data_IF_145858940327
#
_entry.id   IF_145858940327
#
_cell.length_a   1.000
_cell.length_b   1.000
_cell.length_c   1.000
_cell.angle_alpha   90.00
_cell.angle_beta   90.00
_cell.angle_gamma   90.00
#
_symmetry.space_group_name_H-M   'P 1'
#
loop_
_entity.id
_entity.type
_entity.pdbx_description
1 polymer ?
#
# COMPACT_ATOMS: atom_id res chain seq x y z
N UNK A 1 0.46 24.08 8.48
CA UNK A 1 2.14 23.40 8.68
C UNK A 1 1.99 22.02 8.08
N UNK A 2 3.12 21.61 7.68
CA UNK A 2 3.22 20.29 6.33
C UNK A 2 3.22 19.43 7.17
N UNK A 3 2.27 18.75 7.04
CA UNK A 3 2.04 17.00 7.94
C UNK A 3 3.36 16.20 7.78
N UNK A 4 3.72 15.58 8.55
CA UNK A 4 4.82 14.78 8.77
C UNK A 4 4.60 13.82 7.84
N UNK A 5 5.75 13.39 6.97
CA UNK A 5 5.49 12.23 5.96
C UNK A 5 5.18 11.22 6.36
N UNK A 6 5.96 10.54 7.60
CA UNK A 6 5.33 9.84 8.60
C UNK A 6 3.91 9.79 9.10
N UNK A 7 3.25 10.51 9.06
CA UNK A 7 1.52 10.65 9.23
C UNK A 7 0.85 10.78 7.82
N UNK A 8 1.39 11.15 6.90
CA UNK A 8 0.73 11.12 5.95
C UNK A 8 0.44 9.15 5.37
N UNK A 9 1.65 9.01 5.28
CA UNK A 9 2.05 7.19 5.49
C UNK A 9 0.77 6.44 5.72
N UNK A 10 1.38 6.45 7.50
CA UNK A 10 -0.02 6.27 8.14
C UNK A 10 -1.02 5.98 8.15
N UNK A 11 -1.71 7.38 7.91
CA UNK A 11 -2.99 7.35 7.33
C UNK A 11 -3.36 6.63 5.98
N UNK A 12 -2.57 6.58 4.72
CA UNK A 12 -2.64 6.12 3.32
C UNK A 12 -2.50 4.71 3.75
N UNK A 13 -1.67 3.83 4.74
CA UNK A 13 -1.67 2.50 4.68
C UNK A 13 -2.68 1.90 5.70
N UNK A 14 -2.74 2.55 7.08
CA UNK A 14 -3.81 2.37 7.95
C UNK A 14 -5.16 1.70 6.74
N UNK A 15 -5.65 3.16 6.12
CA UNK A 15 -6.91 3.20 4.65
C UNK A 15 -6.67 1.63 4.08
N UNK A 16 -5.65 1.46 3.21
CA UNK A 16 -5.83 0.33 2.98
C UNK A 16 -5.28 -0.64 3.50
N UNK A 17 -5.30 -1.13 4.56
CA UNK A 17 -5.39 -2.27 5.60
C UNK A 17 -6.84 -2.73 6.19
N UNK A 18 -7.51 -1.19 6.54
CA UNK A 18 -9.27 -1.17 6.57
C UNK A 18 -9.91 -1.98 5.82
N UNK A 19 -9.36 -1.42 4.22
CA UNK A 19 -10.44 -1.96 2.92
C UNK A 19 -9.84 -3.68 3.21
N UNK A 20 -9.03 -3.41 3.08
CA UNK A 20 -8.60 -5.12 3.39
C UNK A 20 -9.19 -6.27 4.34
N UNK A 21 -9.24 -5.38 5.36
CA UNK A 21 -10.02 -5.95 6.86
C UNK A 21 -11.40 -6.05 6.31
N UNK A 22 -12.17 -5.35 5.55
CA UNK A 22 -13.13 -5.36 5.28
C UNK A 22 -14.06 -6.69 4.06
N UNK A 23 -12.94 -6.57 3.12
CA UNK A 23 -12.73 -7.56 2.18
C UNK A 23 -12.41 -8.81 2.63
N UNK A 24 -11.97 -9.19 3.72
CA UNK A 24 -11.46 -10.46 4.24
C UNK A 24 -12.87 -10.80 5.15
N UNK A 25 -13.25 -9.86 5.95
CA UNK A 25 -14.83 -10.35 6.93
C UNK A 25 -16.08 -10.41 5.87
N UNK A 26 -16.29 -9.72 4.44
CA UNK A 26 -17.08 -10.01 3.90
C UNK A 26 -16.75 -10.73 1.99
N UNK A 27 -16.18 -11.45 2.28
CA UNK A 27 -15.16 -12.19 0.95
C UNK A 27 -16.59 -12.37 -0.27
N UNK A 28 -16.33 -12.29 -1.16
CA UNK A 28 -17.34 -12.55 -2.33
C UNK A 28 -18.41 -11.18 -2.83
N UNK A 29 -18.23 -9.76 -1.77
CA UNK A 29 -18.86 -8.76 -2.12
C UNK A 29 -18.50 -7.92 -3.38
N UNK A 30 -16.65 -8.11 -3.92
CA UNK A 30 -16.28 -7.22 -4.93
C UNK A 30 -15.40 -8.10 -5.22
N UNK A 31 -14.53 -9.57 -5.23
CA UNK A 31 -13.83 -9.67 -5.95
C UNK A 31 -13.84 -11.10 -6.50
N UNK A 32 -14.14 -11.75 -7.64
CA UNK A 32 -14.57 -13.28 -7.53
C UNK A 32 -13.77 -13.95 -8.60
N UNK A 33 -12.66 -12.78 -9.49
CA UNK A 33 -11.54 -13.57 -9.79
C UNK A 33 -10.46 -12.99 -10.37
N UNK A 34 -9.16 -13.63 -10.40
CA UNK A 34 -8.09 -13.12 -10.65
C UNK A 34 -7.09 -11.56 -11.07
N UNK A 35 -8.42 -10.92 -12.27
CA UNK A 35 -8.19 -9.77 -12.80
C UNK A 35 -8.62 -8.79 -11.31
N UNK A 36 -9.71 -8.90 -10.60
CA UNK A 36 -10.05 -8.38 -9.73
C UNK A 36 -9.41 -8.14 -8.93
N UNK A 37 -8.74 -8.94 -8.33
CA UNK A 37 -7.43 -9.15 -7.43
C UNK A 37 -6.55 -8.29 -7.72
N UNK A 38 -6.16 -7.94 -9.37
CA UNK A 38 -5.25 -6.97 -9.46
C UNK A 38 -5.87 -5.55 -9.05
N UNK A 39 -6.79 -5.19 -9.69
CA UNK A 39 -7.41 -4.16 -9.74
C UNK A 39 -7.75 -3.63 -8.59
N UNK A 40 -7.63 -4.13 -7.52
CA UNK A 40 -7.82 -3.87 -5.61
C UNK A 40 -6.95 -3.52 -5.46
N UNK A 41 -5.61 -4.42 -5.84
CA UNK A 41 -4.27 -3.60 -5.38
C UNK A 41 -4.05 -2.70 -5.95
N UNK A 42 -4.11 -2.27 -7.53
CA UNK A 42 -4.01 -1.49 -8.04
C UNK A 42 -4.77 -0.04 -7.52
N UNK A 43 -6.01 -0.56 -6.86
CA UNK A 43 -6.86 0.70 -6.13
C UNK A 43 -6.74 1.36 -4.83
N UNK A 44 -5.99 0.42 -4.01
CA UNK A 44 -5.00 0.51 -2.87
C UNK A 44 -4.22 1.43 -2.94
N UNK A 45 -3.26 1.18 -3.77
CA UNK A 45 -2.15 1.89 -4.00
C UNK A 45 -2.66 3.32 -4.67
N UNK A 46 -3.45 3.78 -5.31
CA UNK A 46 -4.04 4.91 -5.65
C UNK A 46 -3.37 6.18 -4.91
N UNK A 47 -3.87 5.92 -3.74
CA UNK A 47 -3.43 7.07 -2.64
C UNK A 47 -2.02 7.41 -2.25
N UNK A 48 -1.26 6.07 -2.32
CA UNK A 48 -0.08 6.15 -2.36
C UNK A 48 0.55 6.54 -3.33
N UNK A 49 0.37 6.21 -4.66
CA UNK A 49 0.98 6.87 -6.16
C UNK A 49 1.03 8.37 -5.80
N UNK A 50 -0.25 9.48 -5.58
CA UNK A 50 -0.14 10.24 -5.77
C UNK A 50 0.49 10.82 -4.31
N UNK A 51 0.51 10.16 -3.38
CA UNK A 51 1.77 10.62 -2.35
C UNK A 51 2.91 10.92 -2.98
N UNK A 52 3.67 9.43 -3.35
CA UNK A 52 4.55 9.08 -3.80
C UNK A 52 5.29 10.06 -5.38
N UNK A 53 4.49 10.36 -6.30
CA UNK A 53 4.48 11.58 -7.23
C UNK A 53 4.87 12.86 -6.89
N UNK A 54 4.24 13.16 -5.72
CA UNK A 54 4.32 14.83 -5.12
C UNK A 54 5.66 14.69 -4.24
N UNK A 55 6.40 13.69 -3.95
CA UNK A 55 7.48 13.52 -3.22
C UNK A 55 8.71 13.78 -3.69
N UNK A 56 9.60 14.82 -2.83
CA UNK A 56 11.06 14.85 -4.29
C UNK A 56 11.58 13.32 -3.35
N UNK A 57 12.75 13.47 -4.56
CA UNK A 57 13.54 12.29 -4.70
C UNK A 57 14.47 12.02 -3.97
N UNK A 58 14.92 13.28 -3.02
CA UNK A 58 15.70 12.49 -1.80
C UNK A 58 14.72 12.06 -0.79
N UNK A 59 13.44 11.96 -0.52
CA UNK A 59 12.35 11.92 0.19
C UNK A 59 12.24 10.22 -0.11
N UNK A 60 12.42 9.70 -1.50
CA UNK A 60 12.17 8.24 -1.65
C UNK A 60 12.43 7.32 -0.83
N UNK A 61 13.99 7.27 -0.61
CA UNK A 61 14.32 5.88 0.16
C UNK A 61 13.36 6.13 1.61
N UNK A 62 13.52 7.43 2.42
CA UNK A 62 12.92 7.37 3.77
C UNK A 62 11.71 6.79 3.55
N UNK A 63 10.65 7.17 2.72
CA UNK A 63 9.61 6.89 2.21
C UNK A 63 8.70 5.31 2.15
N UNK A 64 10.17 4.30 1.42
CA UNK A 64 10.13 3.56 1.28
C UNK A 64 10.66 2.51 2.43
N UNK A 65 11.84 3.00 3.42
CA UNK A 65 11.99 2.67 4.34
C UNK A 65 10.99 2.86 5.43
N UNK A 66 9.91 3.97 5.47
CA UNK A 66 9.10 3.69 6.54
C UNK A 66 7.95 2.82 6.19
N UNK A 67 7.72 2.45 4.47
CA UNK A 67 6.56 1.59 4.09
C UNK A 67 6.98 -0.01 4.56
N UNK A 68 8.09 -0.16 4.04
CA UNK A 68 9.03 -1.77 5.26
C UNK A 68 8.34 -1.54 6.52
N UNK A 69 8.75 -0.39 7.68
CA UNK A 69 8.94 -0.46 8.83
C UNK A 69 7.50 -0.87 9.34
N UNK A 70 6.83 -0.02 8.52
CA UNK A 70 5.27 -0.23 8.85
C UNK A 70 4.99 -1.74 8.21
N UNK A 71 5.14 -2.28 7.61
CA UNK A 71 4.89 -3.70 7.31
C UNK A 71 5.44 -5.05 8.37
N UNK A 72 6.39 -4.49 8.89
CA UNK A 72 7.27 -5.47 9.60
C UNK A 72 6.45 -5.25 11.29
N UNK A 73 5.88 -4.09 11.55
CA UNK A 73 5.19 -3.55 12.40
C UNK A 73 3.53 -4.30 12.68
N UNK A 74 3.29 -5.32 11.65
CA UNK A 74 2.19 -5.66 11.33
C UNK A 74 2.20 -6.87 12.47
N UNK A 75 0.85 -7.60 12.96
CA UNK A 75 0.94 -8.76 13.46
C UNK A 75 0.15 -9.67 12.57
N UNK A 76 -0.44 -9.65 11.64
CA UNK A 76 -1.35 -10.55 10.55
C UNK A 76 -0.74 -10.90 9.74
N UNK A 77 0.04 -12.46 9.77
CA UNK A 77 0.63 -12.79 8.01
C UNK A 77 -0.02 -12.49 6.81
N UNK A 78 -1.33 -12.69 7.12
CA UNK A 78 -2.10 -12.59 5.42
C UNK A 78 -1.93 -11.01 5.70
N UNK A 79 -2.36 -10.10 6.42
CA UNK A 79 -2.03 -8.37 6.18
C UNK A 79 -0.34 -8.38 5.48
N UNK A 80 0.55 -8.78 6.88
CA UNK A 80 1.59 -8.81 5.81
C UNK A 80 1.71 -9.16 4.40
N UNK A 81 1.68 -10.18 4.10
CA UNK A 81 1.24 -11.10 2.60
C UNK A 81 0.42 -9.88 1.85
N UNK A 82 -0.43 -9.37 1.96
CA UNK A 82 -1.37 -7.95 1.43
C UNK A 82 -0.29 -7.16 0.82
N UNK A 83 -0.06 -6.70 1.87
CA UNK A 83 1.20 -5.41 1.81
C UNK A 83 2.18 -5.60 1.17
N UNK A 84 2.75 -6.63 0.79
CA UNK A 84 3.58 -6.82 0.35
C UNK A 84 3.58 -7.33 -1.18
N UNK A 85 2.02 -7.66 -1.29
CA UNK A 85 1.79 -7.70 -3.18
C UNK A 85 1.47 -6.44 -3.11
N UNK A 86 0.91 -5.61 -2.58
CA UNK A 86 0.56 -4.06 -2.91
C UNK A 86 2.26 -3.33 -3.50
N UNK A 87 3.41 -3.85 -2.40
CA UNK A 87 4.61 -3.35 -3.25
C UNK A 87 4.94 -4.30 -4.34
N UNK A 88 4.88 -5.59 -4.11
CA UNK A 88 5.06 -5.94 -5.61
C UNK A 88 4.31 -5.46 -6.98
N UNK A 89 3.13 -4.94 -6.74
CA UNK A 89 2.22 -4.46 -7.74
C UNK A 89 2.76 -2.95 -7.84
N UNK A 90 3.34 -2.55 -7.03
CA UNK A 90 3.77 -0.82 -7.02
C UNK A 90 4.91 -1.00 -8.23
N UNK A 91 5.88 -1.95 -8.20
CA UNK A 91 7.06 -2.20 -8.54
C UNK A 91 6.40 -2.43 -10.08
N UNK A 92 5.71 -3.70 -10.06
CA UNK A 92 5.31 -4.21 -11.52
C UNK A 92 4.97 -3.08 -12.75
N UNK A 93 3.85 -1.96 -11.64
CA UNK A 93 3.19 -1.06 -12.80
C UNK A 93 4.36 0.45 -12.98
N UNK A 94 5.41 0.45 -11.93
CA UNK A 94 6.30 1.16 -12.82
C UNK A 94 6.64 2.18 -11.42
N UNK A 95 5.62 2.10 -10.26
CA UNK A 95 5.74 3.18 -9.81
C UNK A 95 6.81 2.98 -9.03
N UNK A 96 6.85 1.65 -8.07
CA UNK A 96 8.51 2.16 -7.27
C UNK A 96 9.21 1.28 -7.94
N UNK A 97 10.57 1.64 -7.82
CA UNK A 97 11.91 1.12 -8.27
C UNK A 97 12.09 0.48 -7.60
N UNK A 98 12.35 -0.79 -8.81
CA UNK A 98 12.38 -2.85 -8.27
C UNK A 98 14.05 -2.50 -7.11
N UNK A 99 14.64 -1.35 -6.64
CA UNK A 99 16.05 -1.76 -6.25
C UNK A 99 16.11 -0.34 -5.32
#
# INVERSE_FOLDING_TARGET
>A
MAIPMETQLQTIFEDVVKTESIEEAFPGMFMDTPEDERTKLISCLGAFRQYWTSLPQESHEQCVQWVVRFIHGQHSPKRISFLYDCLAMAVETGLLPPR
#
